data_IF_257247396043
#
_entry.id   IF_257247396043
#
_cell.length_a   1.000
_cell.length_b   1.000
_cell.length_c   1.000
_cell.angle_alpha   90.00
_cell.angle_beta   90.00
_cell.angle_gamma   90.00
#
_symmetry.space_group_name_H-M   'P 1'
#
loop_
_entity.id
_entity.type
_entity.pdbx_description
1 polymer ?
#
# COMPACT_ATOMS: atom_id res chain seq x y z
N UNK A 1 2.79 23.67 -3.26
CA UNK A 1 3.63 22.27 -4.21
C UNK A 1 2.83 23.13 -5.57
N UNK A 2 3.32 22.82 -6.83
CA UNK A 2 2.76 22.42 -8.24
C UNK A 2 2.31 21.93 -8.41
N UNK A 3 1.13 21.89 -9.28
CA UNK A 3 0.65 20.33 -9.93
C UNK A 3 0.82 20.20 -11.43
N UNK A 4 1.33 18.77 -11.55
CA UNK A 4 1.75 18.40 -12.69
C UNK A 4 0.48 17.65 -13.01
N UNK A 5 -0.48 17.76 -13.98
CA UNK A 5 -1.69 17.23 -14.62
C UNK A 5 -1.18 16.08 -15.68
N UNK A 6 -1.57 15.06 -14.91
CA UNK A 6 -1.62 14.00 -16.67
C UNK A 6 -3.00 13.93 -16.73
N UNK A 7 -2.66 13.29 -18.40
CA UNK A 7 -3.86 12.82 -19.15
C UNK A 7 -4.21 11.54 -18.98
N UNK A 8 -3.13 10.46 -18.59
CA UNK A 8 -3.09 8.76 -18.69
C UNK A 8 -2.09 8.99 -17.51
N UNK A 9 -2.88 7.19 -17.14
CA UNK A 9 -1.64 6.78 -16.34
C UNK A 9 -0.22 6.65 -16.57
N UNK A 10 0.92 6.58 -16.25
CA UNK A 10 2.23 6.20 -16.15
C UNK A 10 2.36 4.79 -16.38
N UNK A 11 2.90 4.28 -17.30
CA UNK A 11 3.60 3.19 -17.81
C UNK A 11 4.60 2.20 -16.89
N UNK A 12 3.45 1.64 -16.09
CA UNK A 12 4.71 0.99 -15.16
C UNK A 12 6.00 0.07 -15.47
N UNK A 13 5.63 -0.87 -16.75
CA UNK A 13 6.94 -1.21 -16.94
C UNK A 13 8.13 -0.62 -17.37
N UNK A 14 7.94 0.70 -18.14
CA UNK A 14 8.59 1.73 -18.08
C UNK A 14 8.68 2.57 -17.13
N UNK A 15 8.08 2.55 -15.90
CA UNK A 15 9.00 3.20 -14.37
C UNK A 15 9.68 1.81 -13.58
N UNK A 16 9.48 0.94 -14.04
CA UNK A 16 10.71 -0.58 -13.48
C UNK A 16 11.95 -0.07 -13.94
N UNK A 17 11.38 -0.13 -15.84
CA UNK A 17 13.36 -0.15 -16.26
C UNK A 17 13.76 1.23 -15.79
N UNK A 18 13.13 2.63 -15.98
CA UNK A 18 13.85 3.68 -14.91
C UNK A 18 14.61 3.20 -13.85
N UNK A 19 13.60 2.96 -12.40
CA UNK A 19 13.99 2.61 -11.47
C UNK A 19 15.17 1.94 -11.30
N UNK A 20 15.97 1.20 -12.31
CA UNK A 20 16.80 0.47 -12.40
C UNK A 20 18.20 1.21 -12.53
N UNK A 21 17.68 2.15 -13.78
CA UNK A 21 18.46 3.21 -14.28
C UNK A 21 18.70 4.54 -12.75
N UNK A 22 17.72 4.64 -12.25
CA UNK A 22 18.09 5.90 -11.27
C UNK A 22 18.44 5.34 -9.82
N UNK A 23 19.03 3.99 -9.50
CA UNK A 23 18.74 3.07 -8.21
C UNK A 23 20.21 3.63 -7.41
N UNK A 24 20.83 4.49 -8.09
CA UNK A 24 22.28 5.35 -7.94
C UNK A 24 22.30 6.36 -7.72
N UNK A 25 21.10 6.99 -8.59
CA UNK A 25 20.59 8.60 -8.60
C UNK A 25 20.04 8.82 -7.33
N UNK A 26 20.21 9.80 -6.73
CA UNK A 26 18.94 11.03 -5.54
C UNK A 26 19.32 12.18 -5.75
N UNK A 27 18.72 13.16 -5.47
CA UNK A 27 18.10 14.07 -5.15
C UNK A 27 18.70 14.46 -3.48
N UNK A 28 18.85 15.72 -3.23
CA UNK A 28 19.17 16.21 -1.66
C UNK A 28 18.07 16.38 -1.01
N UNK A 29 16.60 16.40 -1.63
CA UNK A 29 15.58 17.16 -1.39
C UNK A 29 14.29 16.20 -1.54
N UNK A 30 12.80 16.06 -1.28
CA UNK A 30 12.03 15.52 -2.05
C UNK A 30 11.32 16.62 -3.05
N UNK A 31 10.84 16.17 -4.28
CA UNK A 31 10.17 16.39 -5.26
C UNK A 31 9.32 17.41 -4.79
N UNK A 32 9.24 19.05 -4.96
CA UNK A 32 8.18 19.94 -4.33
C UNK A 32 7.02 19.81 -5.28
N UNK A 33 6.04 18.96 -5.45
CA UNK A 33 5.05 18.70 -6.28
C UNK A 33 4.38 17.83 -6.17
N UNK A 34 3.20 17.97 -6.63
CA UNK A 34 1.68 17.01 -7.18
C UNK A 34 1.58 16.43 -8.04
N UNK A 35 1.51 15.01 -8.62
CA UNK A 35 1.24 14.48 -9.49
C UNK A 35 -0.44 14.24 -9.54
N UNK A 36 -1.19 15.15 -10.22
CA UNK A 36 -2.49 14.44 -10.50
C UNK A 36 -2.96 14.17 -11.66
N UNK A 37 -3.62 12.94 -11.96
CA UNK A 37 -4.30 12.03 -13.14
C UNK A 37 -5.93 12.53 -13.14
N UNK A 38 -6.63 13.23 -14.00
CA UNK A 38 -7.70 13.57 -14.08
C UNK A 38 -8.18 12.83 -15.15
N UNK A 39 -9.60 12.12 -14.75
CA UNK A 39 -10.69 11.16 -15.68
C UNK A 39 -9.92 9.81 -15.53
N UNK A 40 -9.47 9.23 -14.20
CA UNK A 40 -9.05 8.18 -13.98
C UNK A 40 -10.29 7.23 -14.26
N UNK A 41 -9.70 6.52 -15.45
CA UNK A 41 -10.41 5.38 -15.98
C UNK A 41 -10.63 4.07 -14.53
N UNK A 42 -11.81 3.54 -14.36
CA UNK A 42 -11.90 2.52 -13.77
C UNK A 42 -12.79 1.92 -14.65
N UNK A 43 -11.62 -0.03 -14.64
CA UNK A 43 -12.29 -0.96 -15.23
C UNK A 43 -12.87 -1.74 -14.36
N UNK A 44 -14.38 -2.35 -14.64
CA UNK A 44 -15.08 -2.77 -14.00
C UNK A 44 -14.61 -4.58 -13.97
N UNK A 45 -13.87 -4.75 -15.06
CA UNK A 45 -13.00 -6.62 -15.32
C UNK A 45 -12.11 -6.34 -14.10
N UNK A 46 -11.01 -5.20 -14.10
CA UNK A 46 -9.99 -5.18 -13.40
C UNK A 46 -10.24 -5.31 -11.88
N UNK A 47 -11.39 -4.24 -11.60
CA UNK A 47 -11.97 -4.67 -10.03
C UNK A 47 -12.21 -5.46 -9.80
N UNK A 48 -13.14 -6.17 -10.62
CA UNK A 48 -13.55 -7.73 -10.13
C UNK A 48 -12.51 -8.82 -10.11
N UNK A 49 -11.47 -8.50 -10.76
CA UNK A 49 -10.19 -9.74 -10.99
C UNK A 49 -9.01 -9.00 -9.47
N UNK A 50 -8.94 -7.90 -9.37
CA UNK A 50 -8.54 -7.50 -8.12
C UNK A 50 -9.34 -7.96 -6.63
N UNK A 51 -10.81 -7.92 -6.81
CA UNK A 51 -11.77 -8.47 -5.55
C UNK A 51 -11.04 -9.90 -5.51
N UNK A 52 -11.12 -10.67 -6.35
CA UNK A 52 -11.11 -12.14 -6.61
C UNK A 52 -9.52 -12.23 -5.81
N UNK A 53 -8.65 -11.88 -6.68
CA UNK A 53 -7.23 -12.10 -5.75
C UNK A 53 -7.32 -11.50 -4.08
N UNK A 54 -8.05 -10.73 -3.83
CA UNK A 54 -7.82 -10.27 -2.74
C UNK A 54 -9.04 -10.54 -1.64
N UNK A 55 -10.13 -11.06 -2.26
CA UNK A 55 -10.78 -12.05 -1.73
C UNK A 55 -12.34 -11.24 -1.02
N UNK A 56 -12.45 -10.34 -1.74
CA UNK A 56 -13.52 -9.23 -1.71
C UNK A 56 -14.90 -9.97 -2.49
N UNK A 57 -16.11 -9.05 -2.13
CA UNK A 57 -16.90 -9.75 -2.90
C UNK A 57 -16.44 -8.30 -4.13
N UNK A 58 -17.33 -9.24 -5.18
CA UNK A 58 -17.49 -7.89 -6.54
C UNK A 58 -18.91 -7.49 -6.14
N UNK A 59 -19.01 -6.02 -6.77
CA UNK A 59 -20.30 -5.13 -6.32
C UNK A 59 -19.91 -4.10 -6.89
N UNK A 60 -20.84 -3.33 -7.37
CA UNK A 60 -20.61 -1.56 -7.31
C UNK A 60 -20.16 -0.38 -7.05
N UNK A 61 -18.76 -0.91 -5.94
CA UNK A 61 -18.28 0.04 -5.15
C UNK A 61 -16.91 -0.61 -5.45
N UNK A 62 -15.85 0.14 -5.10
CA UNK A 62 -14.33 -0.05 -4.99
C UNK A 62 -13.85 -0.78 -3.40
N UNK A 63 -13.24 -1.59 -3.89
CA UNK A 63 -12.58 -2.34 -2.47
C UNK A 63 -11.52 -1.32 -2.44
N UNK A 64 -11.78 -0.93 -0.74
CA UNK A 64 -11.17 0.28 -0.04
C UNK A 64 -9.46 0.43 -0.06
N UNK A 65 -9.27 -0.89 -0.40
CA UNK A 65 -7.79 -0.93 -1.06
C UNK A 65 -7.42 -0.21 -2.69
N UNK A 66 -8.45 -0.72 -2.99
CA UNK A 66 -8.30 -0.51 -4.83
C UNK A 66 -8.20 1.02 -5.35
N UNK A 67 -8.48 2.17 -4.88
CA UNK A 67 -7.65 3.02 -4.94
C UNK A 67 -6.39 3.64 -5.02
N UNK A 68 -5.38 2.84 -3.96
CA UNK A 68 -4.35 2.68 -3.87
C UNK A 68 -3.63 2.23 -5.11
N UNK A 69 -4.56 1.46 -6.06
CA UNK A 69 -4.01 0.92 -7.13
C UNK A 69 -3.64 1.84 -8.36
N UNK A 70 -5.12 2.83 -8.50
CA UNK A 70 -5.32 4.17 -9.61
C UNK A 70 -3.71 5.10 -8.77
N UNK A 71 -3.29 4.55 -8.05
CA UNK A 71 -2.27 5.84 -7.17
C UNK A 71 -0.81 4.99 -7.50
N UNK A 72 -1.16 3.70 -7.49
CA UNK A 72 0.38 3.44 -8.00
C UNK A 72 1.36 3.82 -9.04
N UNK A 73 0.47 4.04 -10.12
CA UNK A 73 1.12 4.64 -10.78
C UNK A 73 2.20 5.83 -11.04
N UNK A 74 1.31 6.79 -10.27
CA UNK A 74 2.08 8.11 -9.80
C UNK A 74 2.83 7.98 -8.41
N UNK A 75 2.89 7.02 -7.42
CA UNK A 75 4.17 6.58 -6.74
C UNK A 75 5.04 6.20 -7.59
N UNK A 76 5.18 5.63 -8.50
CA UNK A 76 6.02 5.02 -8.87
C UNK A 76 6.79 5.86 -9.98
N UNK A 77 6.12 6.72 -10.29
CA UNK A 77 6.47 8.02 -11.41
C UNK A 77 7.33 8.87 -10.31
N UNK A 78 6.89 9.27 -9.09
CA UNK A 78 7.97 9.93 -8.09
C UNK A 78 9.14 8.96 -7.81
N UNK A 79 8.94 8.46 -7.16
CA UNK A 79 9.97 7.23 -6.49
C UNK A 79 10.80 6.79 -7.84
N UNK A 80 10.85 6.78 -8.95
CA UNK A 80 11.68 6.77 -9.77
C UNK A 80 11.96 8.29 -10.80
N UNK A 81 12.07 9.31 -10.22
CA UNK A 81 12.11 10.83 -10.65
C UNK A 81 13.83 10.79 -10.41
N UNK A 82 15.03 11.40 -11.00
CA UNK A 82 16.11 11.28 -10.87
C UNK A 82 16.45 12.50 -9.56
N UNK A 83 15.03 13.19 -9.41
CA UNK A 83 15.41 14.19 -8.30
C UNK A 83 15.29 13.64 -6.45
N UNK A 84 14.44 12.14 -6.99
CA UNK A 84 13.92 11.37 -5.73
C UNK A 84 14.99 11.23 -4.95
N UNK A 85 15.12 11.46 -3.23
CA UNK A 85 16.03 10.72 -2.84
C UNK A 85 16.53 9.37 -2.47
N UNK A 86 15.50 8.53 -2.26
CA UNK A 86 15.66 7.42 -2.33
C UNK A 86 15.50 6.55 -3.63
N UNK A 87 16.61 5.42 -3.37
CA UNK A 87 16.16 4.58 -4.57
C UNK A 87 14.82 3.68 -4.84
N UNK A 88 13.78 3.50 -5.60
CA UNK A 88 12.98 2.89 -5.50
C UNK A 88 13.18 1.44 -5.40
N UNK A 89 14.17 0.58 -6.15
CA UNK A 89 14.66 -0.72 -5.85
C UNK A 89 15.21 -1.05 -4.34
N UNK A 90 14.44 -1.80 -3.53
CA UNK A 90 14.67 -1.82 -2.38
C UNK A 90 14.09 -1.85 -1.08
N UNK A 91 13.14 -0.61 -1.83
CA UNK A 91 11.88 0.12 -0.58
C UNK A 91 11.42 -1.26 0.06
N UNK A 92 10.71 -0.78 1.15
CA UNK A 92 10.02 -1.59 1.90
C UNK A 92 9.04 -0.98 2.36
N UNK A 93 7.71 -1.71 2.26
CA UNK A 93 6.28 -0.46 2.68
C UNK A 93 6.08 -1.30 3.99
N UNK A 94 6.42 -0.20 5.30
CA UNK A 94 6.18 -0.05 6.05
C UNK A 94 4.98 -0.05 7.08
N UNK A 95 4.08 1.00 6.84
CA UNK A 95 3.25 1.06 6.84
C UNK A 95 1.67 2.09 5.98
N UNK A 96 0.50 1.53 5.94
CA UNK A 96 -0.35 2.27 4.91
C UNK A 96 -1.36 2.56 5.99
N UNK A 97 -1.73 4.15 6.10
CA UNK A 97 -2.81 4.57 6.77
C UNK A 97 -4.19 4.83 5.42
N UNK A 98 -4.68 4.36 5.46
CA UNK A 98 -6.21 4.62 4.28
C UNK A 98 -7.55 5.32 5.34
N UNK A 99 -8.11 6.36 5.01
CA UNK A 99 -9.12 7.19 5.89
C UNK A 99 -10.33 7.32 4.59
N UNK A 100 -11.20 6.60 4.00
CA UNK A 100 -12.39 6.84 3.34
C UNK A 100 -13.55 7.14 3.77
N UNK A 101 -13.98 8.57 3.68
CA UNK A 101 -15.24 9.14 3.64
C UNK A 101 -16.22 8.51 3.36
N UNK A 102 -16.23 8.67 2.10
CA UNK A 102 -17.28 7.73 1.60
C UNK A 102 -17.06 5.75 0.15
N UNK A 103 -17.66 5.43 0.10
CA UNK A 103 -17.44 4.25 -0.85
C UNK A 103 -17.04 5.16 -1.98
N UNK A 104 -15.89 4.92 -3.25
CA UNK A 104 -15.81 5.26 -4.36
C UNK A 104 -16.85 4.25 -5.03
N UNK A 105 -17.75 4.29 -6.28
CA UNK A 105 -18.42 2.98 -6.88
C UNK A 105 -17.65 3.21 -7.95
N UNK A 106 -17.67 1.95 -9.07
CA UNK A 106 -17.56 1.95 -10.57
C UNK A 106 -18.31 2.86 -11.09
N UNK A 107 -17.71 3.22 -12.17
CA UNK A 107 -17.90 4.46 -12.78
C UNK A 107 -17.82 5.63 -12.56
N UNK A 108 -17.56 5.99 -11.06
CA UNK A 108 -17.54 7.76 -11.10
C UNK A 108 -16.10 8.20 -11.75
N UNK A 109 -16.39 9.36 -12.22
CA UNK A 109 -14.96 10.16 -12.90
C UNK A 109 -13.74 10.74 -11.49
N UNK A 110 -13.24 9.67 -11.56
CA UNK A 110 -12.03 10.23 -10.38
C UNK A 110 -10.75 11.10 -10.93
N UNK A 111 -10.66 11.80 -9.83
CA UNK A 111 -8.96 12.35 -10.20
C UNK A 111 -8.13 11.74 -8.95
N UNK A 112 -7.29 11.68 -8.94
CA UNK A 112 -5.97 10.59 -8.30
C UNK A 112 -5.14 11.88 -8.14
N UNK A 113 -4.42 11.90 -6.41
CA UNK A 113 -3.29 12.88 -6.75
C UNK A 113 -2.33 12.02 -5.99
N UNK A 114 -0.89 12.54 -6.06
CA UNK A 114 0.03 11.85 -5.18
C UNK A 114 1.17 12.75 -5.13
N UNK A 115 1.72 13.00 -4.12
CA UNK A 115 2.89 13.58 -3.33
C UNK A 115 3.63 12.75 -2.73
N UNK A 116 5.01 13.19 -2.15
CA UNK A 116 5.52 13.18 -1.34
C UNK A 116 6.12 14.06 -0.42
N UNK A 117 6.37 13.44 0.88
CA UNK A 117 6.72 14.27 2.11
C UNK A 117 6.94 13.75 3.42
N UNK A 118 7.86 14.06 4.24
CA UNK A 118 8.32 13.71 5.14
C UNK A 118 9.53 12.66 5.43
N UNK A 119 10.37 13.12 4.29
CA UNK A 119 11.75 12.32 4.30
C UNK A 119 12.53 12.35 6.03
N UNK A 120 12.34 11.42 6.59
CA UNK A 120 13.27 11.41 7.84
C UNK A 120 14.07 9.93 8.09
N UNK A 121 15.35 10.61 9.14
CA UNK A 121 15.53 9.21 9.74
C UNK A 121 14.92 8.47 10.58
N UNK A 122 15.65 7.08 9.89
CA UNK A 122 15.49 5.90 10.69
C UNK A 122 16.30 5.68 11.49
N UNK A 123 16.56 4.27 12.30
CA UNK A 123 17.49 3.65 12.92
C UNK A 123 18.75 2.54 12.28
N UNK A 124 17.83 1.81 11.21
CA UNK A 124 18.44 1.47 9.91
C UNK A 124 18.58 2.24 8.61
N UNK A 125 17.76 3.06 8.55
CA UNK A 125 18.06 4.06 7.00
C UNK A 125 17.15 4.90 7.13
N UNK A 126 16.13 5.74 6.08
CA UNK A 126 15.58 6.36 6.08
C UNK A 126 13.95 5.94 5.55
N UNK A 127 13.25 6.80 5.74
CA UNK A 127 11.72 6.66 5.64
C UNK A 127 11.07 7.90 4.85
N UNK A 128 9.99 7.75 3.91
CA UNK A 128 9.06 8.42 3.25
C UNK A 128 7.78 8.31 3.01
N UNK A 129 6.96 9.13 3.62
CA UNK A 129 5.18 9.19 3.44
C UNK A 129 5.56 9.48 1.64
N UNK A 130 4.51 8.62 0.89
CA UNK A 130 3.78 9.02 -0.73
C UNK A 130 2.01 8.81 0.33
N UNK A 131 1.68 10.41 0.14
CA UNK A 131 0.01 10.67 0.36
C UNK A 131 -0.69 10.77 -0.88
N UNK A 132 -1.14 9.86 -0.86
CA UNK A 132 -2.43 9.95 -2.09
C UNK A 132 -3.25 10.41 -1.82
N UNK A 133 -4.54 10.86 -2.55
CA UNK A 133 -5.57 10.80 -2.51
C UNK A 133 -7.14 10.68 -3.92
N UNK A 134 -8.07 10.08 -3.71
CA UNK A 134 -8.58 10.00 -4.94
C UNK A 134 -10.10 10.52 -4.96
N UNK A 135 -10.98 11.50 -5.61
CA UNK A 135 -12.44 11.58 -5.44
C UNK A 135 -12.70 12.49 -6.61
N UNK A 136 -14.08 12.90 -6.36
CA UNK A 136 -14.17 13.73 -7.43
C UNK A 136 -13.89 15.02 -8.45
N UNK A 137 -14.03 14.98 -8.92
CA UNK A 137 -13.34 16.40 -9.43
C UNK A 137 -13.84 17.40 -8.80
N UNK A 138 -14.14 18.04 -8.93
CA UNK A 138 -14.50 19.18 -7.78
C UNK A 138 -14.86 19.02 -6.16
N UNK A 139 -14.82 17.93 -6.14
CA UNK A 139 -15.16 18.07 -4.83
C UNK A 139 -13.93 17.43 -3.37
N UNK A 140 -14.31 17.87 -2.54
CA UNK A 140 -13.10 17.24 -1.50
C UNK A 140 -12.89 15.50 -1.79
N UNK A 141 -11.73 15.10 -1.47
CA UNK A 141 -11.17 13.54 -2.10
C UNK A 141 -12.12 12.85 -1.11
N UNK A 142 -12.43 12.01 -1.69
CA UNK A 142 -13.43 11.11 -0.49
C UNK A 142 -12.23 9.54 -0.01
N UNK A 143 -10.93 9.50 -0.47
CA UNK A 143 -10.25 8.70 -0.17
C UNK A 143 -9.08 9.43 -0.28
N UNK A 144 -8.66 8.73 0.78
CA UNK A 144 -6.49 9.41 1.22
C UNK A 144 -6.30 8.30 1.90
N UNK A 145 -5.12 8.42 1.38
CA UNK A 145 -4.10 6.95 1.81
C UNK A 145 -2.26 7.80 2.00
N UNK A 146 -1.87 7.19 3.27
CA UNK A 146 -0.40 7.57 3.54
C UNK A 146 0.30 6.29 3.56
N UNK A 147 1.25 5.95 2.82
CA UNK A 147 2.26 4.90 2.90
C UNK A 147 3.70 5.44 3.07
N UNK A 148 3.76 4.83 3.98
CA UNK A 148 5.22 4.84 4.69
C UNK A 148 6.48 3.54 3.98
N UNK A 149 7.44 4.47 3.00
CA UNK A 149 8.91 3.75 2.92
C UNK A 149 9.80 3.55 3.62
N UNK A 150 10.38 2.49 3.34
CA UNK A 150 11.90 2.41 4.12
C UNK A 150 12.73 1.97 2.84
N UNK A 151 13.96 2.41 3.53
CA UNK A 151 15.30 2.17 2.74
C UNK A 151 16.22 1.94 3.77
N UNK A 152 16.72 0.55 3.54
CA UNK A 152 18.00 0.33 4.55
C UNK A 152 19.11 0.83 4.39
N UNK A 153 19.73 1.65 4.95
CA UNK A 153 21.12 2.47 4.76
C UNK A 153 21.15 3.97 4.10
N UNK A 154 19.98 4.21 3.70
CA UNK A 154 20.12 5.27 3.62
C UNK A 154 19.97 6.47 4.52
N UNK A 155 20.48 7.79 4.42
CA UNK A 155 20.31 9.00 5.12
C UNK A 155 19.00 9.47 4.96
N UNK A 156 18.70 10.81 5.84
CA UNK A 156 18.22 12.00 5.89
C UNK A 156 18.17 12.93 7.20
N UNK A 157 17.37 13.31 7.03
CA UNK A 157 17.72 14.32 8.82
C UNK A 157 16.45 13.49 9.70
N UNK A 158 17.01 14.11 10.76
CA UNK A 158 16.16 13.80 11.97
C UNK A 158 14.58 14.15 11.95
N UNK A 159 13.50 13.43 12.02
CA UNK A 159 12.43 13.82 12.08
C UNK A 159 12.29 15.33 13.60
N UNK A 160 11.46 16.19 12.90
CA UNK A 160 11.44 17.40 13.81
C UNK A 160 9.98 17.30 14.54
N UNK A 161 9.09 16.31 14.20
CA UNK A 161 7.94 15.91 15.34
C UNK A 161 8.02 14.00 15.15
N UNK A 162 7.45 13.61 16.41
CA UNK A 162 7.09 12.73 16.51
C UNK A 162 6.48 11.63 15.42
N UNK A 163 6.87 10.57 14.95
CA UNK A 163 6.33 9.81 14.44
C UNK A 163 5.08 9.53 14.88
N UNK A 164 3.74 9.66 14.41
CA UNK A 164 2.06 8.94 14.81
C UNK A 164 2.36 7.52 15.27
N UNK A 165 1.38 7.50 16.05
CA UNK A 165 1.89 5.97 17.19
C UNK A 165 1.53 4.92 15.95
N UNK A 166 1.93 3.74 15.96
CA UNK A 166 1.63 2.72 15.46
C UNK A 166 0.53 2.54 16.17
N UNK A 167 -0.05 1.63 14.96
CA UNK A 167 -1.39 0.69 15.59
C UNK A 167 -1.30 -0.45 16.64
N UNK A 168 -1.69 -0.82 17.23
CA UNK A 168 -1.38 -1.66 18.66
C UNK A 168 -2.95 -2.52 18.47
N UNK A 169 -3.14 -3.42 17.92
CA UNK A 169 -4.92 -3.96 18.15
C UNK A 169 -4.24 -5.11 18.81
N UNK A 170 -5.22 -5.04 19.79
CA UNK A 170 -5.85 -6.12 21.13
C UNK A 170 -6.53 -7.08 20.17
N UNK A 171 -5.75 -8.24 20.07
CA UNK A 171 -6.65 -9.25 19.59
C UNK A 171 -6.38 -10.46 20.48
N UNK A 172 -6.94 -11.74 20.51
CA UNK A 172 -7.15 -12.75 21.19
C UNK A 172 -5.94 -13.45 21.19
N UNK A 173 -5.78 -15.03 22.03
CA UNK A 173 -5.11 -15.91 21.53
C UNK A 173 -5.34 -16.53 20.44
N UNK A 174 -6.29 -16.65 19.72
CA UNK A 174 -7.07 -18.03 19.14
C UNK A 174 -7.16 -17.26 17.73
N UNK A 175 -6.65 -18.13 16.98
CA UNK A 175 -7.06 -17.39 15.20
C UNK A 175 -8.23 -17.81 15.04
N UNK A 176 -8.87 -16.36 14.12
CA UNK A 176 -10.68 -16.25 13.73
C UNK A 176 -10.75 -17.43 12.12
N UNK A 177 -9.45 -17.28 11.64
CA UNK A 177 -9.13 -18.22 10.23
C UNK A 177 -7.84 -18.51 10.46
N UNK A 178 -7.82 -19.56 9.76
CA UNK A 178 -6.74 -20.03 8.88
C UNK A 178 -6.46 -19.97 7.10
N UNK A 179 -5.56 -19.39 6.64
CA UNK A 179 -5.28 -18.92 5.14
C UNK A 179 -4.18 -20.08 4.75
N UNK A 180 -4.46 -20.52 3.59
CA UNK A 180 -3.24 -21.52 2.60
C UNK A 180 -2.92 -20.66 1.81
N UNK A 181 -1.82 -19.83 2.05
CA UNK A 181 -1.23 -18.58 1.27
C UNK A 181 -0.54 -19.00 -0.32
N UNK A 182 -0.95 -19.56 -1.22
CA UNK A 182 -0.36 -19.98 -2.12
C UNK A 182 1.05 -19.38 -2.78
N UNK A 183 1.90 -20.07 -3.04
CA UNK A 183 3.45 -19.73 -3.49
C UNK A 183 2.98 -19.17 -5.20
N UNK A 184 1.73 -18.63 -5.33
CA UNK A 184 1.91 -17.80 -6.88
C UNK A 184 0.70 -16.72 -6.14
N UNK A 185 0.38 -16.24 -5.15
CA UNK A 185 -0.05 -14.99 -4.76
C UNK A 185 0.51 -13.93 -5.01
N UNK A 186 1.76 -13.80 -5.04
CA UNK A 186 2.91 -12.98 -5.21
C UNK A 186 2.42 -12.43 -6.77
N UNK A 187 2.33 -13.47 -7.46
CA UNK A 187 2.51 -13.13 -9.02
C UNK A 187 0.45 -12.39 -9.76
N UNK A 188 -0.16 -13.53 -8.74
CA UNK A 188 -1.05 -13.02 -8.99
C UNK A 188 -1.84 -11.71 -8.40
N UNK A 189 -1.24 -11.33 -7.63
CA UNK A 189 -1.36 -9.77 -6.80
C UNK A 189 -0.93 -9.03 -8.07
N UNK A 190 0.42 -9.34 -8.17
CA UNK A 190 1.69 -8.15 -9.14
C UNK A 190 0.45 -8.37 -10.64
N UNK A 191 -0.37 -9.29 -11.05
CA UNK A 191 -0.98 -9.29 -12.60
C UNK A 191 -2.01 -7.84 -11.96
N UNK A 192 -2.90 -7.49 -10.83
CA UNK A 192 -3.89 -6.86 -10.96
C UNK A 192 -3.22 -5.28 -10.04
N UNK A 193 -2.33 -5.75 -9.67
CA UNK A 193 -1.87 -4.45 -8.75
C UNK A 193 -0.78 -3.10 -9.69
N UNK A 194 -0.34 -4.55 -10.79
CA UNK A 194 0.92 -3.68 -11.76
C UNK A 194 2.12 -4.00 -10.48
N UNK A 195 2.27 -4.02 -9.02
CA UNK A 195 3.63 -4.16 -8.41
C UNK A 195 3.83 -5.27 -8.63
N UNK A 196 4.99 -5.16 -9.65
CA UNK A 196 5.89 -6.83 -10.22
C UNK A 196 7.08 -6.67 -9.54
N UNK A 197 7.21 -5.98 -8.52
CA UNK A 197 8.55 -6.14 -7.45
C UNK A 197 9.43 -7.78 -7.19
N UNK A 198 10.38 -7.37 -8.07
CA UNK A 198 10.94 -8.75 -7.93
C UNK A 198 10.78 -10.04 -6.59
N UNK A 199 11.24 -9.17 -5.74
CA UNK A 199 10.92 -9.61 -4.09
C UNK A 199 9.57 -10.96 -4.04
N UNK A 200 8.19 -10.34 -5.05
CA UNK A 200 7.28 -10.85 -4.59
C UNK A 200 6.48 -12.36 -5.84
N UNK A 201 7.92 -11.99 -6.29
CA UNK A 201 7.38 -12.78 -8.11
C UNK A 201 8.35 -13.64 -8.53
N UNK A 202 9.62 -13.16 -7.99
CA UNK A 202 11.34 -14.33 -7.89
C UNK A 202 11.78 -14.44 -7.14
N UNK A 203 12.27 -16.06 -6.73
CA UNK A 203 13.17 -16.08 -5.51
C UNK A 203 14.23 -15.98 -5.32
N UNK A 204 14.78 -16.19 -6.76
CA UNK A 204 16.68 -15.95 -6.80
C UNK A 204 16.70 -14.36 -6.23
N UNK A 205 15.43 -13.37 -7.24
CA UNK A 205 16.24 -11.87 -6.97
C UNK A 205 15.35 -11.49 -5.43
N UNK A 206 14.60 -12.34 -4.78
CA UNK A 206 14.00 -12.18 -3.23
C UNK A 206 15.11 -12.25 -2.27
N UNK A 207 16.44 -13.17 -2.83
CA UNK A 207 17.31 -13.45 -1.82
C UNK A 207 18.35 -12.28 -2.12
N UNK A 208 18.21 -12.31 -3.13
CA UNK A 208 19.42 -11.22 -3.68
C UNK A 208 19.19 -9.90 -3.01
N UNK A 209 18.06 -9.57 -2.52
CA UNK A 209 17.52 -8.12 -1.50
C UNK A 209 17.41 -8.65 -0.40
N UNK A 210 17.90 -9.99 0.36
CA UNK A 210 18.40 -10.48 1.85
C UNK A 210 16.60 -11.03 2.23
N UNK A 211 15.88 -11.21 1.24
CA UNK A 211 14.43 -12.19 1.48
C UNK A 211 14.43 -13.49 1.59
N UNK A 212 14.13 -14.25 2.96
CA UNK A 212 13.96 -15.78 2.72
C UNK A 212 14.04 -16.62 1.29
N UNK A 213 13.27 -15.98 0.38
CA UNK A 213 12.64 -16.65 -0.65
C UNK A 213 11.31 -15.30 -0.62
N UNK A 214 10.81 -15.71 -1.91
CA UNK A 214 9.02 -14.52 -2.28
C UNK A 214 8.36 -14.41 -1.29
N UNK A 215 7.47 -13.37 -0.90
CA UNK A 215 6.83 -12.75 0.13
C UNK A 215 6.04 -12.37 -0.58
N UNK A 216 4.24 -12.98 0.45
CA UNK A 216 3.50 -11.34 -0.28
C UNK A 216 3.78 -10.25 -0.38
N UNK A 217 2.89 -9.49 -0.94
CA UNK A 217 2.85 -8.00 -1.00
C UNK A 217 2.32 -7.60 0.34
N UNK A 218 2.63 -6.75 1.19
CA UNK A 218 2.17 -5.68 2.28
C UNK A 218 0.32 -5.55 1.77
N UNK A 219 0.32 -4.66 0.93
CA UNK A 219 -1.24 -4.36 0.84
C UNK A 219 -2.23 -5.24 0.57
N UNK A 220 -1.32 -6.92 -0.35
CA UNK A 220 -2.30 -7.78 -0.61
C UNK A 220 -3.00 -8.12 0.91
N UNK A 221 -2.03 -8.40 1.97
CA UNK A 221 -2.00 -9.09 3.25
C UNK A 221 -3.16 -7.73 3.53
N UNK A 222 -3.10 -6.74 4.02
CA UNK A 222 -4.15 -4.98 3.96
C UNK A 222 -5.65 -6.16 3.81
N UNK A 223 -5.82 -5.90 2.32
CA UNK A 223 -6.83 -6.15 1.82
C UNK A 223 -7.68 -7.62 1.81
N UNK A 224 -6.21 -8.71 2.33
CA UNK A 224 -6.87 -9.99 2.38
C UNK A 224 -7.73 -9.77 3.68
N UNK A 225 -7.19 -9.42 4.69
CA UNK A 225 -7.69 -9.18 6.06
C UNK A 225 -8.99 -8.32 5.76
N UNK A 226 -9.20 -7.32 5.25
CA UNK A 226 -10.22 -6.17 5.08
C UNK A 226 -11.14 -6.79 4.15
N UNK A 227 -11.09 -8.22 3.73
CA UNK A 227 -11.78 -8.64 3.16
C UNK A 227 -12.49 -10.03 3.64
N UNK A 228 -11.80 -9.76 5.44
CA UNK A 228 -12.84 -11.21 6.03
C UNK A 228 -13.64 -10.26 6.97
N UNK A 229 -13.33 -8.89 6.75
CA UNK A 229 -13.91 -8.23 7.73
C UNK A 229 -15.13 -6.69 6.87
N UNK A 230 -14.92 -7.64 5.51
CA UNK A 230 -16.52 -6.82 4.88
C UNK A 230 -17.73 -7.23 5.56
N UNK A 231 -18.19 -6.25 5.27
CA UNK A 231 -19.57 -5.81 6.30
C UNK A 231 -19.81 -5.28 7.43
N UNK A 232 -18.57 -4.90 8.29
CA UNK A 232 -18.35 -4.76 9.49
C UNK A 232 -17.27 -3.77 9.41
N UNK A 233 -17.01 -3.18 8.02
CA UNK A 233 -16.12 -1.56 8.25
C UNK A 233 -16.72 -0.82 7.35
N UNK A 234 -17.96 -0.71 6.89
CA UNK A 234 -18.48 -0.19 5.79
C UNK A 234 -18.80 1.54 6.34
N UNK A 235 -18.99 2.44 5.29
CA UNK A 235 -18.94 3.72 5.33
C UNK A 235 -17.94 4.38 5.80
N UNK A 236 -17.51 5.60 6.31
CA UNK A 236 -16.58 6.60 6.95
C UNK A 236 -15.71 5.86 7.61
N UNK A 237 -14.62 5.15 7.35
CA UNK A 237 -13.39 4.62 8.23
C UNK A 237 -12.39 5.29 8.10
N UNK A 238 -11.47 4.83 9.50
CA UNK A 238 -9.89 4.78 8.88
C UNK A 238 -9.28 3.35 9.04
N UNK A 239 -8.64 3.30 8.43
CA UNK A 239 -7.67 1.53 8.47
C UNK A 239 -6.24 2.01 8.52
N UNK A 240 -5.32 1.27 9.53
CA UNK A 240 -4.09 1.88 9.47
C UNK A 240 -3.77 0.15 9.77
N UNK A 241 -2.98 0.18 9.17
CA UNK A 241 -1.75 -1.04 9.43
C UNK A 241 -0.44 -0.94 8.54
N UNK A 242 0.06 -1.60 9.79
CA UNK A 242 1.68 -1.82 9.86
C UNK A 242 2.12 -3.25 9.55
N UNK A 243 3.45 -3.27 8.29
CA UNK A 243 3.81 -4.39 8.21
C UNK A 243 5.11 -4.52 8.70
N UNK A 244 4.99 -5.70 9.60
CA UNK A 244 6.14 -6.04 11.12
C UNK A 244 6.97 -6.78 10.38
N UNK A 245 6.25 -8.32 9.32
CA UNK A 245 7.60 -9.23 8.95
C UNK A 245 7.26 -9.63 7.77
N UNK A 246 8.17 -9.99 6.84
CA UNK A 246 7.63 -10.73 5.52
C UNK A 246 7.02 -11.93 5.61
N UNK A 247 5.76 -12.06 5.20
CA UNK A 247 5.35 -13.15 4.86
C UNK A 247 5.73 -13.96 3.71
N UNK A 248 6.01 -15.22 4.22
CA UNK A 248 6.78 -15.87 3.02
C UNK A 248 5.51 -16.98 2.35
N UNK A 249 5.87 -16.66 1.12
CA UNK A 249 4.66 -17.92 0.21
C UNK A 249 5.85 -19.29 -0.47
N UNK A 250 5.06 -19.99 -0.72
CA UNK A 250 3.69 -20.74 -0.20
C UNK A 250 3.82 -20.84 1.44
N UNK A 251 2.73 -20.30 2.58
CA UNK A 251 3.06 -20.56 3.74
C UNK A 251 1.23 -20.83 4.25
N UNK A 252 1.24 -21.37 5.51
CA UNK A 252 -0.51 -21.03 6.60
C UNK A 252 0.24 -19.66 7.11
N UNK A 253 -1.10 -19.23 7.06
CA UNK A 253 -1.34 -17.39 7.70
C UNK A 253 -1.96 -17.87 9.03
N UNK A 254 -2.48 -16.78 9.80
CA UNK A 254 -3.66 -17.34 11.08
C UNK A 254 -4.46 -15.69 10.96
N UNK A 255 -5.31 -15.58 10.64
CA UNK A 255 -5.82 -14.51 11.09
C UNK A 255 -6.30 -14.02 13.03
N UNK A 256 -6.04 -13.01 13.44
CA UNK A 256 -6.74 -13.24 14.55
C UNK A 256 -7.76 -11.24 14.52
N UNK A 257 -8.75 -11.81 14.80
CA UNK A 257 -9.62 -9.97 15.11
C UNK A 257 -9.93 -10.08 16.61
N UNK A 258 -10.70 -8.64 16.48
CA UNK A 258 -11.32 -8.75 17.59
C UNK A 258 -12.12 -7.45 17.37
N UNK A 259 -13.61 -7.42 17.41
CA UNK A 259 -13.78 -5.94 17.83
C UNK A 259 -14.44 -5.00 19.01
N UNK A 260 -14.03 -3.57 18.84
CA UNK A 260 -13.76 -3.29 19.51
C UNK A 260 -14.64 -1.88 20.24
N UNK A 261 -15.19 -1.17 20.70
CA UNK A 261 -16.59 -0.41 21.26
C UNK A 261 -16.39 0.35 19.72
N UNK A 262 -15.59 0.83 19.00
CA UNK A 262 -15.61 1.93 17.64
C UNK A 262 -14.87 1.31 16.33
N UNK A 263 -14.67 -0.41 16.32
CA UNK A 263 -14.44 -0.54 15.49
C UNK A 263 -13.72 -1.88 15.62
N UNK A 264 -12.66 -2.17 14.66
CA UNK A 264 -12.00 -3.42 14.42
C UNK A 264 -10.50 -3.68 14.63
N UNK A 265 -9.93 -4.40 15.12
CA UNK A 265 -8.71 -5.03 15.55
C UNK A 265 -8.39 -6.24 14.74
N UNK A 266 -7.35 -6.19 14.02
CA UNK A 266 -6.65 -7.75 13.30
C UNK A 266 -5.36 -7.94 13.11
N UNK A 267 -4.74 -8.60 13.59
CA UNK A 267 -3.02 -9.37 13.13
C UNK A 267 -3.09 -10.50 12.53
N UNK A 268 -2.30 -10.41 11.35
CA UNK A 268 -1.96 -11.67 10.23
C UNK A 268 -0.51 -12.14 11.00
N UNK A 269 -1.00 -13.42 11.74
CA UNK A 269 0.51 -14.33 12.20
C UNK A 269 0.93 -15.32 11.30
N UNK A 270 2.36 -15.65 11.36
CA UNK A 270 2.48 -16.84 10.39
C UNK A 270 4.15 -17.62 11.90
N UNK A 271 4.30 -19.02 12.30
CA UNK A 271 5.25 -18.99 12.80
C UNK A 271 5.39 -18.30 14.26
N UNK A 272 4.89 -18.23 14.70
CA UNK A 272 4.64 -16.83 16.31
C UNK A 272 5.74 -15.97 15.25
N UNK A 273 5.49 -15.30 14.80
CA UNK A 273 5.80 -13.67 13.96
C UNK A 273 4.47 -13.15 13.78
N UNK A 274 4.37 -11.72 13.75
CA UNK A 274 3.54 -10.79 13.30
C UNK A 274 3.46 -10.40 11.75
N UNK A 275 3.08 -10.45 11.03
CA UNK A 275 3.29 -9.73 9.65
C UNK A 275 2.66 -8.94 9.13
N UNK A 276 1.30 -8.67 9.66
CA UNK A 276 0.27 -7.45 9.73
C UNK A 276 -0.38 -7.26 11.20
N UNK A 277 -0.42 -6.05 11.25
CA UNK A 277 -1.17 -5.15 12.13
C UNK A 277 -1.83 -4.33 11.97
N UNK A 278 -3.38 -4.15 11.87
CA UNK A 278 -4.52 -3.47 11.36
C UNK A 278 -5.41 -2.88 12.82
N UNK A 279 -5.73 -1.90 12.52
CA UNK A 279 -7.17 -1.36 13.25
C UNK A 279 -8.00 -1.10 12.32
N UNK A 280 -8.98 -0.72 12.12
CA UNK A 280 -10.47 0.12 11.46
C UNK A 280 -11.20 0.93 12.54
N UNK A 281 -11.00 2.16 12.51
CA UNK A 281 -11.64 2.89 13.31
C UNK A 281 -12.57 3.86 12.03
N UNK A 282 -13.71 4.88 13.37
CA UNK A 282 -14.33 5.37 12.03
C UNK A 282 -13.48 6.52 12.09
N UNK A 283 -13.92 7.18 10.76
CA UNK A 283 -13.37 8.51 10.32
C UNK A 283 -13.36 9.47 11.10
N UNK A 284 -12.11 10.48 11.29
CA UNK A 284 -12.83 11.53 11.82
C UNK A 284 -12.76 12.61 11.17
#
# INVERSE_FOLDING_TARGET
MPTETLDSPPTLGALYGRALLTARSGGETLPDRTLELVNATIDADAVADYAHVCGFRVGGELPITYPHMLAFPLQMRLMTDREFPLPAPGMVHLRNVITQQRPLAVGEPLVVRVHAERLVAHPKGAQVDLVSSVGLPDDEAAWHSRSTYFVRGASAEEPTDAAPPEPEPHVGDRPHAVWTVPGDIGRRYAAVSGDVNPIHVNGLAAKAFGMPGTIAHGMWSKARVLAALAGRTDGAVTVDAVFRSPLRIPSKAFLYTAATKDGWDAALRSKGKDHLLLTVRPAS
#
